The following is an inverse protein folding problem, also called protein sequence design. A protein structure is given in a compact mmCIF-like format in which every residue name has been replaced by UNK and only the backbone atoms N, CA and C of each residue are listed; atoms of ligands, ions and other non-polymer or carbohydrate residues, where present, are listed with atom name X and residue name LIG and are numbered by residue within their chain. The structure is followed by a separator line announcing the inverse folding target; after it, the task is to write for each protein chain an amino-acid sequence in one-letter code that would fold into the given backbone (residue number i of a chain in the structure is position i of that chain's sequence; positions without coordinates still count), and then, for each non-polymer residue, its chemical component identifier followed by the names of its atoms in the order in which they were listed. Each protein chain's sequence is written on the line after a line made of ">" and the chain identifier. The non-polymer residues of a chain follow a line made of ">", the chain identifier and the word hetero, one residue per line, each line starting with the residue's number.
data_IF_162358810626
#
_entry.id   IF_162358810626
#
_cell.length_a   1.000
_cell.length_b   1.000
_cell.length_c   1.000
_cell.angle_alpha   90.00
_cell.angle_beta   90.00
_cell.angle_gamma   90.00
#
_symmetry.space_group_name_H-M   'P 1'
#
loop_
_entity.id
_entity.type
_entity.pdbx_description
1 polymer ?
#
# COMPACT_ATOMS: atom_id res chain seq x y z
N UNK A 1 31.40 -4.45 19.74
CA UNK A 1 29.76 -4.56 18.20
C UNK A 1 30.94 -5.53 17.23
N UNK A 2 30.45 -6.30 16.73
CA UNK A 2 31.04 -7.17 16.08
C UNK A 2 30.71 -6.83 14.59
N UNK A 3 30.64 -6.40 13.57
CA UNK A 3 30.02 -5.99 12.52
C UNK A 3 29.96 -6.98 11.32
N UNK A 4 29.10 -7.74 11.25
CA UNK A 4 29.49 -8.98 10.11
C UNK A 4 28.77 -8.92 9.15
N UNK A 5 29.21 -8.14 7.65
CA UNK A 5 28.45 -7.42 6.57
C UNK A 5 27.71 -8.67 6.19
N UNK A 6 26.41 -8.07 5.65
CA UNK A 6 25.26 -8.95 5.25
C UNK A 6 25.48 -8.91 3.76
N UNK A 7 25.25 -10.24 2.92
CA UNK A 7 25.05 -9.90 1.52
C UNK A 7 23.67 -8.92 1.04
N UNK A 8 23.29 -7.89 1.23
CA UNK A 8 22.62 -6.87 0.58
C UNK A 8 22.63 -6.45 -0.36
N UNK A 9 21.91 -6.46 -1.26
CA UNK A 9 21.61 -5.54 -2.64
C UNK A 9 21.89 -3.98 -2.19
N UNK A 10 22.57 -3.36 -2.84
CA UNK A 10 21.89 -2.31 -2.59
C UNK A 10 20.65 -1.47 -2.93
N UNK A 11 20.18 -0.67 -2.24
CA UNK A 11 18.94 -0.40 -2.52
C UNK A 11 19.12 1.42 -2.52
N UNK A 12 18.51 1.57 -3.34
CA UNK A 12 18.01 2.99 -3.66
C UNK A 12 16.66 3.82 -2.67
N UNK A 13 16.70 4.80 -1.97
CA UNK A 13 15.57 5.49 -1.15
C UNK A 13 15.10 6.11 -1.84
N UNK A 14 14.05 6.30 -1.60
CA UNK A 14 12.93 8.26 -2.73
C UNK A 14 12.17 8.03 -1.39
N UNK A 15 12.22 9.08 -1.07
CA UNK A 15 11.43 9.91 -0.38
C UNK A 15 10.30 10.74 -1.07
N UNK A 16 9.23 11.09 -0.51
CA UNK A 16 7.93 11.56 -1.00
C UNK A 16 8.34 12.93 -1.08
N UNK A 17 8.31 13.95 -1.80
CA UNK A 17 8.16 15.52 -1.60
C UNK A 17 7.33 16.20 -0.63
N UNK A 18 6.35 15.83 -0.53
CA UNK A 18 5.19 15.83 0.33
C UNK A 18 4.89 14.97 1.04
N UNK A 19 4.41 14.93 2.65
CA UNK A 19 4.40 14.00 3.62
C UNK A 19 2.46 13.63 3.29
N UNK A 20 1.89 13.19 3.23
CA UNK A 20 0.55 12.60 3.27
C UNK A 20 0.31 12.08 4.45
N UNK A 21 -0.41 13.05 5.32
CA UNK A 21 -1.04 12.94 6.89
C UNK A 21 -2.28 11.78 6.97
N UNK A 22 -3.00 12.12 6.26
CA UNK A 22 -4.57 11.88 6.55
C UNK A 22 -4.81 10.41 5.23
N UNK A 23 -4.52 10.56 3.98
CA UNK A 23 -4.68 8.95 3.27
C UNK A 23 -3.48 8.75 2.45
N UNK A 24 -2.86 8.04 3.73
CA UNK A 24 -1.39 7.14 3.42
C UNK A 24 -1.88 5.76 2.85
N UNK A 25 -2.92 5.48 2.61
CA UNK A 25 -3.11 4.16 1.94
C UNK A 25 -3.36 4.06 0.80
N UNK A 26 -3.80 5.86 0.21
CA UNK A 26 -4.46 6.09 -1.29
C UNK A 26 -2.82 6.77 -1.98
N UNK A 27 -2.33 7.30 -0.81
CA UNK A 27 -1.07 7.31 -1.60
C UNK A 27 0.22 5.98 -2.61
N UNK A 28 -0.09 5.29 -0.96
CA UNK A 28 0.93 3.70 -1.21
C UNK A 28 0.58 2.95 -2.25
N UNK A 29 -1.02 2.84 -2.60
CA UNK A 29 -1.59 2.58 -3.90
C UNK A 29 -1.42 3.71 -5.10
N UNK A 30 -1.27 4.39 -5.12
CA UNK A 30 -0.81 5.48 -6.48
C UNK A 30 0.52 5.19 -6.99
N UNK A 31 1.34 5.25 -5.99
CA UNK A 31 2.79 4.43 -5.68
C UNK A 31 3.27 3.25 -6.60
N UNK A 32 2.03 2.19 -6.06
CA UNK A 32 2.46 0.96 -6.45
C UNK A 32 1.47 0.89 -7.98
N UNK A 33 0.90 1.33 -8.54
CA UNK A 33 0.69 1.63 -9.44
C UNK A 33 1.12 2.87 -10.42
N UNK A 34 2.17 3.54 -10.40
CA UNK A 34 2.88 4.32 -10.94
C UNK A 34 4.03 3.33 -11.37
N UNK A 35 4.46 2.48 -10.31
CA UNK A 35 6.01 1.95 -10.08
C UNK A 35 5.49 0.63 -10.89
N UNK A 36 4.25 -0.33 -11.00
CA UNK A 36 3.47 -0.98 -11.94
C UNK A 36 3.76 -0.60 -13.27
N UNK A 37 3.46 0.81 -13.98
CA UNK A 37 3.30 1.65 -15.08
C UNK A 37 4.79 1.80 -15.64
N UNK A 38 5.46 2.19 -15.03
CA UNK A 38 6.48 3.15 -15.17
C UNK A 38 7.83 2.31 -15.19
N UNK A 39 7.68 1.11 -14.24
CA UNK A 39 9.49 1.02 -13.60
C UNK A 39 9.42 -0.92 -13.97
N UNK A 40 10.74 -1.18 -14.25
CA UNK A 40 11.08 -2.47 -15.41
C UNK A 40 10.56 -3.39 -13.82
N UNK A 41 10.69 -4.89 -14.59
CA UNK A 41 9.68 -5.76 -14.06
C UNK A 41 10.48 -6.17 -12.38
N UNK A 42 9.80 -7.13 -11.51
CA UNK A 42 10.25 -6.99 -10.50
C UNK A 42 8.99 -7.02 -9.37
N UNK A 43 8.66 -7.71 -8.31
CA UNK A 43 7.71 -7.89 -7.10
C UNK A 43 7.33 -6.44 -6.56
N UNK A 44 6.47 -5.92 -6.04
CA UNK A 44 5.77 -5.12 -5.44
C UNK A 44 5.65 -5.49 -4.14
N UNK A 45 6.58 -4.74 -2.94
CA UNK A 45 5.70 -5.30 -1.21
C UNK A 45 5.42 -3.24 -0.87
N UNK A 46 4.26 -3.62 -0.38
CA UNK A 46 3.13 -2.42 0.42
C UNK A 46 3.55 -2.73 1.64
N UNK A 47 3.69 -1.89 2.78
CA UNK A 47 3.99 -1.59 4.17
C UNK A 47 2.60 -0.63 4.76
N UNK A 48 1.73 -1.36 5.24
CA UNK A 48 0.58 -0.80 6.01
C UNK A 48 -0.22 -0.83 6.79
N UNK A 49 -0.97 -0.54 7.88
CA UNK A 49 -1.17 -0.66 9.60
C UNK A 49 -1.51 -2.13 9.94
N UNK A 50 -2.88 -2.07 8.67
CA UNK A 50 -4.11 -3.54 9.39
C UNK A 50 -4.44 -4.07 8.45
N UNK A 51 -5.35 -4.96 8.70
CA UNK A 51 -5.58 -6.09 8.05
C UNK A 51 -6.89 -5.24 7.33
N UNK A 52 -7.75 -4.09 7.75
CA UNK A 52 -9.09 -3.57 7.04
C UNK A 52 -8.26 -2.73 5.45
N UNK A 53 -7.26 -1.84 6.16
CA UNK A 53 -6.45 -0.91 5.01
C UNK A 53 -5.41 -1.81 4.15
N UNK A 54 -5.16 -3.10 4.32
CA UNK A 54 -4.71 -4.23 3.35
C UNK A 54 -5.77 -4.58 2.57
N UNK A 55 -7.13 -5.35 3.15
CA UNK A 55 -8.11 -5.64 1.95
C UNK A 55 -8.49 -4.47 1.33
N UNK A 56 -8.59 -3.90 1.62
CA UNK A 56 -9.18 -2.01 0.74
C UNK A 56 -8.22 -1.58 -0.18
N UNK A 57 -7.22 -1.84 -0.38
CA UNK A 57 -5.61 -1.65 -1.15
C UNK A 57 -5.61 -2.95 -1.82
N UNK A 58 -6.12 -3.56 -1.49
CA UNK A 58 -6.15 -5.11 -2.63
C UNK A 58 -7.55 -5.20 -3.72
N UNK A 59 -8.32 -4.57 -2.83
CA UNK A 59 -9.83 -4.04 -3.72
C UNK A 59 -9.87 -3.47 -4.93
N UNK A 60 -9.03 -2.29 -4.45
CA UNK A 60 -8.46 -0.60 -5.22
C UNK A 60 -7.60 -1.16 -6.13
N UNK A 61 -6.40 -1.75 -5.96
CA UNK A 61 -5.40 -2.17 -6.40
C UNK A 61 -6.23 -3.80 -7.68
N UNK A 62 -7.02 -4.62 -7.31
CA UNK A 62 -7.42 -5.14 -8.27
C UNK A 62 -8.58 -4.63 -9.14
N UNK A 63 -9.13 -3.36 -9.26
CA UNK A 63 -9.95 -2.71 -9.90
C UNK A 63 -9.65 -2.20 -10.65
N UNK A 64 -7.90 -1.16 -10.46
CA UNK A 64 -7.57 -0.57 -10.90
C UNK A 64 -6.81 -1.03 -11.96
N UNK A 65 -5.94 -2.14 -11.78
CA UNK A 65 -5.05 -3.00 -12.50
C UNK A 65 -5.56 -4.15 -13.35
N UNK A 66 -6.58 -4.96 -12.84
CA UNK A 66 -7.63 -5.80 -13.61
C UNK A 66 -8.65 -5.68 -14.10
N UNK A 67 -9.02 -4.25 -14.96
CA UNK A 67 -10.26 -3.80 -15.36
C UNK A 67 -10.85 -4.97 -16.01
N UNK A 68 -12.11 -5.66 -14.91
CA UNK A 68 -12.73 -7.26 -15.24
C UNK A 68 -13.08 -6.90 -16.99
N UNK A 69 -12.56 -7.82 -17.99
CA UNK A 69 -13.40 -8.52 -19.18
C UNK A 69 -14.94 -8.79 -18.63
N UNK A 70 -15.83 -8.16 -18.50
CA UNK A 70 -17.49 -8.36 -18.05
C UNK A 70 -17.51 -9.52 -18.72
N UNK A 71 -17.51 -10.74 -18.08
CA UNK A 71 -18.21 -12.30 -18.00
C UNK A 71 -19.31 -12.24 -16.58
N UNK A 72 -20.60 -12.40 -17.19
CA UNK A 72 -21.59 -12.56 -16.70
C UNK A 72 -21.96 -13.24 -15.14
N UNK A 73 -20.63 -13.35 -14.44
CA UNK A 73 -20.82 -13.40 -13.22
C UNK A 73 -21.17 -12.40 -12.08
N UNK A 74 -20.68 -10.97 -12.39
CA UNK A 74 -21.07 -10.11 -11.47
C UNK A 74 -21.99 -9.75 -11.01
N UNK A 75 -23.26 -9.90 -11.77
CA UNK A 75 -24.76 -9.42 -11.36
C UNK A 75 -25.24 -9.85 -9.80
N UNK A 76 -24.31 -11.34 -9.04
CA UNK A 76 -24.17 -11.32 -7.74
C UNK A 76 -24.10 -11.00 -6.61
N UNK A 77 -22.82 -10.16 -7.02
CA UNK A 77 -21.93 -9.29 -6.73
C UNK A 77 -22.49 -8.24 -5.62
N UNK A 78 -22.79 -7.61 -7.03
CA UNK A 78 -23.38 -5.61 -6.88
C UNK A 78 -24.37 -6.08 -6.35
N UNK A 79 -25.44 -6.61 -6.18
CA UNK A 79 -26.56 -6.54 -5.35
C UNK A 79 -26.12 -6.85 -3.42
N UNK A 80 -24.97 -7.34 -3.12
CA UNK A 80 -24.55 -7.18 -1.91
C UNK A 80 -23.49 -6.27 -1.12
N UNK A 81 -23.06 -5.57 -2.43
CA UNK A 81 -22.45 -3.96 -2.18
C UNK A 81 -23.38 -2.85 -2.29
N UNK A 82 -24.46 -3.06 -2.86
CA UNK A 82 -25.30 -2.14 -2.56
C UNK A 82 -26.08 -1.51 -1.09
N UNK A 83 -25.77 -2.49 -0.30
CA UNK A 83 -26.52 -2.52 1.52
C UNK A 83 -25.73 -1.88 2.09
N UNK A 84 -23.78 -1.64 1.95
CA UNK A 84 -23.22 -1.28 2.87
C UNK A 84 -23.08 0.50 2.50
N UNK A 85 -23.46 0.82 1.70
CA UNK A 85 -22.83 2.19 1.27
C UNK A 85 -24.18 2.91 1.62
N UNK A 86 -24.74 3.06 2.48
CA UNK A 86 -25.72 3.38 3.39
C UNK A 86 -25.24 4.47 4.75
N UNK A 87 -24.43 4.35 5.45
CA UNK A 87 -24.21 4.74 6.56
C UNK A 87 -23.21 5.50 7.31
N UNK A 88 -21.94 5.92 6.10
CA UNK A 88 -20.83 6.74 6.69
C UNK A 88 -20.47 7.50 5.91
N UNK A 89 -22.03 8.74 5.64
CA UNK A 89 -21.67 10.36 4.91
C UNK A 89 -21.77 11.32 6.37
N UNK A 90 -21.28 11.36 7.47
CA UNK A 90 -22.14 11.77 8.32
C UNK A 90 -21.61 11.79 9.83
N UNK A 91 -19.95 12.11 10.28
CA UNK A 91 -19.45 12.78 11.58
C UNK A 91 -18.03 13.03 11.42
N UNK A 92 -17.94 13.89 10.84
CA UNK A 92 -16.79 14.99 11.16
C UNK A 92 -17.22 16.05 10.87
N UNK A 93 -17.91 17.02 11.51
CA UNK A 93 -18.34 18.89 11.94
C UNK A 93 -17.16 19.29 12.62
N UNK A 94 -16.35 19.95 11.70
CA UNK A 94 -15.67 21.18 12.19
C UNK A 94 -14.87 22.31 11.43
N UNK A 95 -15.66 23.25 11.97
CA UNK A 95 -15.88 24.62 11.55
C UNK A 95 -14.56 25.50 11.55
N UNK A 96 -14.15 25.76 10.59
CA UNK A 96 -13.29 26.62 10.09
C UNK A 96 -13.31 27.71 9.42
N UNK A 97 -13.82 28.90 9.14
CA UNK A 97 -14.49 29.86 8.53
C UNK A 97 -12.39 30.51 8.20
N UNK A 98 -12.54 31.31 6.62
CA UNK A 98 -11.59 31.72 5.64
C UNK A 98 -10.83 32.63 6.05
N UNK A 99 -9.20 32.99 5.30
CA UNK A 99 -9.38 33.49 4.54
C UNK A 99 -7.81 34.23 4.10
N UNK A 100 -7.48 34.86 2.57
CA UNK A 100 -5.83 34.68 2.41
C UNK A 100 -4.78 33.90 2.08
N UNK A 101 -4.16 33.93 1.29
CA UNK A 101 -3.56 34.15 0.12
C UNK A 101 -2.56 34.36 -0.58
N UNK A 102 -2.10 34.44 -2.00
CA UNK A 102 -0.61 34.08 -2.53
C UNK A 102 -0.24 32.89 -2.88
N UNK A 103 1.01 33.04 -4.08
CA UNK A 103 1.26 32.51 -4.79
C UNK A 103 2.83 31.62 -4.68
N UNK A 104 2.50 30.61 -5.77
CA UNK A 104 3.80 30.85 -6.83
C UNK A 104 3.67 29.77 -7.69
N UNK A 105 3.60 29.87 -9.00
CA UNK A 105 3.58 29.05 -10.13
C UNK A 105 4.92 28.38 -10.73
N UNK A 106 5.17 26.91 -10.87
CA UNK A 106 6.23 26.73 -11.91
C UNK A 106 7.45 25.74 -11.26
N UNK A 107 6.97 24.54 -11.53
CA UNK A 107 7.95 23.81 -12.27
C UNK A 107 7.57 22.83 -12.89
N UNK A 108 7.92 23.00 -14.28
CA UNK A 108 7.46 22.06 -15.13
C UNK A 108 7.55 20.83 -15.10
N UNK A 109 6.70 20.38 -15.39
CA UNK A 109 6.62 18.43 -16.01
C UNK A 109 6.20 18.70 -17.77
N UNK A 110 7.43 18.32 -17.71
CA UNK A 110 8.26 18.12 -19.17
C UNK A 110 8.81 16.68 -19.25
N UNK A 111 8.32 15.92 -19.63
CA UNK A 111 8.62 14.25 -20.13
C UNK A 111 7.52 14.12 -20.78
N UNK A 112 7.76 14.25 -22.35
CA UNK A 112 7.02 13.65 -23.33
C UNK A 112 7.88 12.46 -23.45
N UNK A 113 7.56 11.80 -23.54
CA UNK A 113 7.39 10.11 -23.99
C UNK A 113 6.25 9.04 -23.82
N UNK A 114 5.43 9.31 -25.16
CA UNK A 114 4.17 8.21 -25.15
C UNK A 114 5.15 7.13 -25.86
N UNK A 115 5.39 6.28 -24.84
CA UNK A 115 5.93 5.34 -25.18
C UNK A 115 4.63 4.35 -25.25
N UNK A 116 4.32 3.90 -26.33
CA UNK A 116 3.02 3.34 -26.53
C UNK A 116 2.54 1.70 -25.49
N UNK A 117 1.31 2.02 -25.31
CA UNK A 117 0.97 1.32 -24.00
C UNK A 117 1.92 -0.49 -24.21
N UNK A 118 2.83 -0.53 -23.54
CA UNK A 118 3.79 -1.70 -22.87
C UNK A 118 2.50 -2.69 -22.82
N UNK A 119 2.28 -3.83 -23.28
CA UNK A 119 1.24 -4.26 -22.68
C UNK A 119 1.63 -4.82 -21.52
N UNK A 120 1.10 -4.41 -20.66
CA UNK A 120 1.65 -4.13 -18.96
C UNK A 120 1.16 -5.60 -18.61
N UNK A 121 2.25 -6.46 -18.13
CA UNK A 121 2.12 -7.71 -17.31
C UNK A 121 0.57 -7.50 -16.62
N UNK A 122 -0.49 -8.73 -16.11
CA UNK A 122 -1.07 -8.42 -15.46
C UNK A 122 -0.71 -9.07 -14.25
N UNK A 123 -0.90 -8.55 -12.76
CA UNK A 123 -0.93 -8.47 -11.99
C UNK A 123 -1.00 -9.90 -11.00
N UNK A 124 -0.44 -9.97 -9.64
CA UNK A 124 -0.58 -11.21 -8.95
C UNK A 124 -0.98 -10.39 -7.34
N UNK A 125 -2.12 -9.57 -6.91
CA UNK A 125 -1.82 -9.37 -6.06
C UNK A 125 -2.75 -10.18 -4.68
N UNK A 126 -1.68 -10.05 -3.40
CA UNK A 126 -1.88 -10.85 -2.54
C UNK A 126 -2.22 -9.79 -1.29
N UNK A 127 -2.91 -10.03 -0.20
CA UNK A 127 -2.64 -9.62 1.05
C UNK A 127 -1.81 -10.60 2.19
N UNK A 128 -0.66 -9.95 3.14
CA UNK A 128 -0.26 -10.57 3.98
C UNK A 128 -0.24 -9.59 5.15
N UNK A 129 -0.84 -10.61 6.46
CA UNK A 129 -1.30 -10.50 7.44
C UNK A 129 -1.36 -11.05 8.63
N UNK A 130 -1.35 -11.15 10.03
CA UNK A 130 -1.37 -11.93 10.86
C UNK A 130 -2.86 -12.77 11.26
N UNK A 131 -3.32 -12.50 10.99
CA UNK A 131 -4.82 -13.23 10.95
C UNK A 131 -4.84 -14.24 9.77
N UNK A 132 -4.00 -14.26 8.42
CA UNK A 132 -4.50 -15.10 7.46
C UNK A 132 -3.78 -16.64 7.83
N UNK A 133 -4.64 -17.19 7.72
CA UNK A 133 -4.20 -19.24 7.32
C UNK A 133 -2.75 -19.39 7.04
N UNK A 134 -2.00 -20.35 7.75
CA UNK A 134 -0.46 -20.88 7.39
C UNK A 134 -0.45 -20.58 5.84
N UNK A 135 -1.70 -21.68 4.92
CA UNK A 135 -1.37 -21.98 3.46
C UNK A 135 -1.62 -20.65 3.07
N UNK A 136 -2.89 -19.53 3.59
CA UNK A 136 -2.27 -18.52 2.64
C UNK A 136 -1.09 -17.93 3.23
N UNK A 137 -1.04 -17.48 3.92
CA UNK A 137 0.68 -16.84 3.93
C UNK A 137 1.78 -17.51 3.15
N UNK A 138 1.47 -19.01 3.06
CA UNK A 138 2.71 -19.36 1.94
C UNK A 138 2.37 -18.86 0.32
N UNK A 139 1.15 -18.86 -0.05
CA UNK A 139 0.85 -18.22 -1.24
C UNK A 139 1.97 -17.15 -1.74
N UNK A 140 2.36 -16.04 -0.80
CA UNK A 140 3.38 -15.32 -0.92
C UNK A 140 4.76 -15.51 -1.51
N UNK A 141 5.12 -16.89 -1.30
CA UNK A 141 6.30 -17.07 -1.53
C UNK A 141 6.40 -18.32 -2.83
N UNK A 142 5.22 -18.56 -3.25
CA UNK A 142 4.75 -19.19 -4.49
C UNK A 142 5.62 -18.48 -5.52
N UNK A 143 5.59 -18.78 -7.06
CA UNK A 143 6.29 -17.54 -7.73
C UNK A 143 4.63 -17.84 -8.22
N UNK A 144 4.82 -16.72 -8.77
CA UNK A 144 3.12 -15.90 -9.46
C UNK A 144 3.23 -16.20 -10.74
N UNK A 145 2.22 -16.75 -11.43
CA UNK A 145 1.53 -16.74 -12.72
C UNK A 145 2.84 -16.49 -13.76
N UNK A 146 2.79 -17.12 -15.02
CA UNK A 146 3.71 -16.60 -16.17
C UNK A 146 3.19 -15.24 -16.62
N UNK A 147 3.92 -14.44 -16.44
CA UNK A 147 4.50 -13.16 -17.06
C UNK A 147 3.04 -12.05 -15.99
N UNK A 148 2.74 -12.53 -14.94
CA UNK A 148 2.31 -11.67 -13.73
C UNK A 148 3.81 -10.66 -13.03
N UNK A 149 3.16 -9.71 -12.63
CA UNK A 149 4.22 -8.91 -11.54
C UNK A 149 3.47 -8.87 -10.03
N UNK A 150 3.93 -9.96 -9.28
CA UNK A 150 3.59 -9.98 -7.86
C UNK A 150 3.51 -8.67 -7.08
N UNK A 151 2.63 -8.87 -6.62
CA UNK A 151 2.22 -7.10 -5.66
C UNK A 151 1.82 -8.03 -4.16
N UNK A 152 2.31 -7.43 -3.24
CA UNK A 152 2.09 -7.79 -1.89
C UNK A 152 1.38 -6.83 -1.31
N UNK A 153 0.72 -7.19 -0.33
CA UNK A 153 0.47 -6.08 0.12
C UNK A 153 0.26 -6.37 1.80
N UNK A 154 1.33 -5.93 2.81
CA UNK A 154 1.26 -6.46 4.42
C UNK A 154 1.19 -5.28 5.40
N UNK A 155 1.13 -5.97 6.36
CA UNK A 155 1.79 -4.91 7.87
C UNK A 155 2.95 -5.38 7.68
N UNK A 156 3.41 -3.90 8.68
CA UNK A 156 4.76 -4.51 9.50
C UNK A 156 5.17 -5.12 10.41
N UNK A 157 4.26 -6.09 11.05
CA UNK A 157 4.64 -7.75 11.57
C UNK A 157 5.41 -8.44 10.78
N UNK A 158 5.48 -8.17 9.11
CA UNK A 158 6.48 -9.14 8.43
C UNK A 158 7.54 -8.08 8.35
N UNK A 159 8.05 -7.28 8.76
CA UNK A 159 9.23 -6.29 9.13
C UNK A 159 10.24 -7.21 9.44
N UNK A 160 10.05 -8.34 10.21
CA UNK A 160 11.60 -8.41 11.01
C UNK A 160 12.09 -10.00 10.46
N UNK A 161 11.17 -10.38 9.17
CA UNK A 161 12.34 -11.68 8.75
C UNK A 161 11.14 -12.29 7.40
N UNK A 162 10.57 -11.61 6.68
CA UNK A 162 10.15 -12.46 5.40
C UNK A 162 10.58 -11.41 4.28
N UNK A 163 11.58 -12.71 3.96
CA UNK A 163 11.80 -12.20 2.58
C UNK A 163 11.47 -13.22 1.22
N UNK A 164 10.58 -12.35 0.51
CA UNK A 164 9.44 -12.32 -0.60
C UNK A 164 10.65 -12.65 -1.69
N UNK A 165 10.76 -14.03 -2.11
CA UNK A 165 11.30 -13.85 -4.19
C UNK A 165 10.90 -12.92 -4.71
N UNK A 166 11.92 -12.56 -5.42
CA UNK A 166 11.33 -11.39 -6.16
C UNK A 166 11.23 -10.38 -6.56
N UNK A 167 10.84 -9.32 -5.04
CA UNK A 167 10.51 -7.94 -4.40
C UNK A 167 11.91 -7.26 -5.45
N UNK A 168 10.96 -6.38 -5.39
CA UNK A 168 12.39 -5.66 -5.91
C UNK A 168 12.19 -4.01 -5.92
N UNK A 169 10.82 -4.08 -5.24
CA UNK A 169 10.45 -2.20 -4.88
C UNK A 169 9.45 -2.17 -3.62
N UNK A 170 9.99 -1.61 -2.77
CA UNK A 170 9.35 -1.46 -1.42
C UNK A 170 8.49 -0.06 -1.81
N UNK A 171 6.78 0.04 -1.35
CA UNK A 171 6.10 1.24 -1.04
C UNK A 171 5.84 0.99 0.34
N UNK A 172 6.79 1.82 1.41
CA UNK A 172 6.46 1.98 2.98
C UNK A 172 5.71 2.79 3.49
N UNK A 173 4.48 3.12 4.12
CA UNK A 173 3.29 4.16 4.68
C UNK A 173 4.38 4.65 5.62
N UNK A 174 5.23 4.38 6.60
CA UNK A 174 6.19 4.96 7.48
C UNK A 174 4.99 5.02 8.65
N UNK A 175 4.16 4.46 8.65
CA UNK A 175 3.06 4.11 9.88
C UNK A 175 2.97 2.90 10.43
N UNK A 176 2.97 2.64 11.88
CA UNK A 176 2.66 1.29 11.72
C UNK A 176 1.31 1.47 13.17
N UNK A 177 0.41 0.60 13.40
CA UNK A 177 -0.69 0.46 14.55
C UNK A 177 0.23 0.15 15.48
N UNK A 178 0.39 0.33 16.60
CA UNK A 178 0.75 0.06 18.38
C UNK A 178 -0.15 -0.15 19.05
N UNK A 179 0.35 -0.69 20.31
CA UNK A 179 -0.53 -0.44 21.39
C UNK A 179 0.01 0.42 22.32
N UNK A 180 -0.73 1.27 22.65
CA UNK A 180 -0.52 2.58 23.47
C UNK A 180 -0.96 2.50 24.37
N UNK A 181 -0.37 2.11 26.06
CA UNK A 181 -1.00 1.73 27.11
C UNK A 181 -0.76 3.04 27.86
N UNK A 182 -1.75 4.03 28.56
CA UNK A 182 -1.87 5.07 29.57
C UNK A 182 -2.12 4.84 31.07
N UNK A 183 -0.89 5.06 31.44
CA UNK A 183 -0.72 4.19 33.31
C UNK A 183 -1.32 5.13 34.02
N UNK A 184 -2.12 6.20 33.37
CA UNK A 184 -3.02 7.21 34.33
C UNK A 184 -4.65 6.55 33.96
N UNK A 185 -4.70 5.93 33.10
CA UNK A 185 -6.14 5.93 32.87
C UNK A 185 -6.03 4.45 32.74
N UNK A 186 -5.04 3.24 32.78
CA UNK A 186 -5.34 2.36 32.75
C UNK A 186 -5.66 1.23 31.45
N UNK A 187 -6.11 2.54 30.41
CA UNK A 187 -6.51 1.88 28.98
C UNK A 187 -5.69 1.25 28.25
N UNK A 188 -5.73 0.88 27.50
CA UNK A 188 -4.95 0.66 26.23
C UNK A 188 -6.13 0.81 24.95
N UNK A 189 -5.10 1.58 24.39
CA UNK A 189 -5.91 1.94 22.90
C UNK A 189 -4.69 1.47 21.99
N UNK A 190 -5.21 1.33 20.19
CA UNK A 190 -4.48 0.87 19.16
C UNK A 190 -4.22 2.46 18.56
N UNK A 191 -3.29 3.20 18.15
CA UNK A 191 -2.63 4.05 17.83
C UNK A 191 -2.21 3.91 16.58
N UNK A 192 -2.40 4.55 15.22
CA UNK A 192 -1.51 4.91 13.74
C UNK A 192 -0.77 5.53 14.60
N UNK A 193 0.70 5.55 13.98
CA UNK A 193 2.15 6.67 14.76
C UNK A 193 2.71 6.28 13.58
N UNK A 194 3.71 7.50 13.44
CA UNK A 194 4.94 7.28 12.55
C UNK A 194 5.96 6.15 13.15
N UNK A 195 6.38 5.46 11.97
CA UNK A 195 7.36 4.29 12.56
C UNK A 195 8.79 5.29 13.10
N UNK A 196 9.58 4.58 13.68
CA UNK A 196 11.07 4.77 14.00
C UNK A 196 11.88 4.78 12.76
N UNK A 197 12.89 5.50 12.54
CA UNK A 197 13.93 5.47 11.49
C UNK A 197 14.67 4.17 11.19
N UNK A 198 15.02 3.01 12.68
CA UNK A 198 15.09 1.95 12.84
C UNK A 198 14.68 1.11 12.01
N UNK A 199 12.96 1.14 11.79
CA UNK A 199 12.20 -0.08 11.12
C UNK A 199 12.29 0.56 9.42
N UNK A 200 12.09 1.93 8.99
CA UNK A 200 12.20 2.57 7.78
C UNK A 200 12.89 1.96 7.17
N UNK A 201 14.40 1.36 7.99
CA UNK A 201 16.05 0.94 7.15
C UNK A 201 15.98 -0.50 7.01
#
# INVERSE_FOLDING_TARGET
>A
VLRVPGRTHPVTIYHAKDTELEDYVGEAIMKAVKIHKKLPGGGILIFLTGRDEILFAVKRLRRILEPEIKSKAGELDELRDRDDDEEDANAFGGVLDSDDDDSSEDESESDVDDDGFRAQNPVHILPLYSMLSADEQAKVFAPPPENHRLIVVATNIAETSITIPGISYVVDSGREKSRNYNENTGIASYEVSWISKAAAD
#
